data_IF_328694901242
#
_entry.id   IF_328694901242
#
_cell.length_a   1.000
_cell.length_b   1.000
_cell.length_c   1.000
_cell.angle_alpha   90.00
_cell.angle_beta   90.00
_cell.angle_gamma   90.00
#
_symmetry.space_group_name_H-M   'P 1'
#
loop_
_entity.id
_entity.type
_entity.pdbx_description
1 polymer ?
#
# COMPACT_ATOMS: atom_id res chain seq x y z
N UNK A 1 13.86 23.66 -6.09
CA UNK A 1 14.70 22.41 -5.14
C UNK A 1 13.75 21.97 -4.77
N UNK A 2 13.40 20.22 -4.61
CA UNK A 2 12.48 19.91 -4.00
C UNK A 2 12.12 20.13 -2.79
N UNK A 3 11.17 20.33 -2.03
CA UNK A 3 11.50 20.41 -0.29
C UNK A 3 11.86 19.58 0.68
N UNK A 4 13.03 19.42 0.92
CA UNK A 4 13.45 18.50 1.33
C UNK A 4 13.05 18.03 2.77
N UNK A 5 11.88 16.43 2.43
CA UNK A 5 10.98 16.30 3.46
C UNK A 5 11.76 15.68 4.61
N UNK A 6 11.60 15.95 6.05
CA UNK A 6 11.93 15.26 7.09
C UNK A 6 11.84 13.47 6.75
N UNK A 7 11.74 13.18 5.89
CA UNK A 7 11.26 11.47 5.43
C UNK A 7 13.18 11.13 4.69
N UNK A 8 13.09 11.98 4.29
CA UNK A 8 14.53 12.00 3.56
C UNK A 8 15.91 11.81 4.01
N UNK A 9 15.44 12.37 5.28
CA UNK A 9 17.04 12.52 6.44
C UNK A 9 17.03 11.43 7.72
N UNK A 10 15.69 10.76 7.19
CA UNK A 10 15.54 9.58 8.21
C UNK A 10 16.59 8.40 7.91
N UNK A 11 17.17 7.54 8.90
CA UNK A 11 18.26 6.21 8.88
C UNK A 11 17.01 5.25 8.38
N UNK A 12 17.27 4.18 7.44
CA UNK A 12 16.26 3.36 6.93
C UNK A 12 15.53 2.65 8.07
N UNK A 13 15.89 2.54 8.95
CA UNK A 13 15.22 1.38 10.32
C UNK A 13 14.27 2.40 10.94
N UNK A 14 14.13 4.02 10.75
CA UNK A 14 13.70 4.47 11.30
C UNK A 14 12.42 4.74 10.62
N UNK A 15 12.73 5.21 8.68
CA UNK A 15 11.76 5.08 7.71
C UNK A 15 10.79 3.92 7.62
N UNK A 16 11.36 2.83 7.84
CA UNK A 16 10.40 1.77 7.98
C UNK A 16 9.57 1.23 9.19
N UNK A 17 9.83 2.39 10.56
CA UNK A 17 8.87 2.47 11.64
C UNK A 17 8.06 3.33 11.23
N UNK A 18 8.60 4.43 10.69
CA UNK A 18 7.32 5.24 9.79
C UNK A 18 6.41 4.83 8.90
N UNK A 19 7.05 3.82 7.60
CA UNK A 19 5.99 3.51 6.92
C UNK A 19 5.18 2.03 7.55
N UNK A 20 5.26 1.58 8.59
CA UNK A 20 4.60 0.73 9.39
C UNK A 20 3.52 1.41 9.92
N UNK A 21 4.06 2.23 10.64
CA UNK A 21 2.65 3.26 11.58
C UNK A 21 1.84 3.74 10.73
N UNK A 22 1.91 4.20 9.44
CA UNK A 22 1.21 4.64 8.49
C UNK A 22 0.31 3.58 8.12
N UNK A 23 0.80 2.48 7.77
CA UNK A 23 0.13 1.22 7.16
C UNK A 23 -0.97 0.51 7.65
N UNK A 24 -0.71 0.62 9.07
CA UNK A 24 -1.28 -0.03 10.41
C UNK A 24 -2.70 0.73 10.48
N UNK A 25 -2.34 2.69 10.35
CA UNK A 25 -3.34 2.79 10.57
C UNK A 25 -4.28 3.50 8.69
N UNK A 26 -4.03 2.31 7.55
CA UNK A 26 -4.49 2.07 6.23
C UNK A 26 -4.75 3.90 5.91
N UNK A 27 -3.46 4.60 5.63
CA UNK A 27 -2.93 5.91 5.37
C UNK A 27 -4.13 6.98 5.53
N UNK A 28 -5.21 6.89 6.04
CA UNK A 28 -6.40 6.99 6.40
C UNK A 28 -6.54 8.36 7.50
N UNK A 29 -5.72 8.14 9.00
CA UNK A 29 -6.00 8.55 10.22
C UNK A 29 -4.93 9.46 10.63
N UNK A 30 -4.43 10.81 10.12
CA UNK A 30 -3.32 11.57 9.78
C UNK A 30 -3.51 11.94 10.83
N UNK A 31 -4.13 12.65 12.09
CA UNK A 31 -3.88 12.95 12.95
C UNK A 31 -3.44 12.03 14.02
N UNK A 32 -3.76 10.56 14.21
CA UNK A 32 -3.50 9.70 15.06
C UNK A 32 -2.12 9.47 14.59
N UNK A 33 -1.62 9.07 12.91
CA UNK A 33 0.02 8.79 12.79
C UNK A 33 0.35 9.93 13.04
N UNK A 34 0.12 11.23 13.11
CA UNK A 34 0.96 12.28 14.04
C UNK A 34 1.30 12.45 14.85
N UNK A 35 0.21 11.99 15.93
CA UNK A 35 0.23 12.05 17.61
C UNK A 35 1.33 10.69 17.64
N UNK A 36 1.32 9.75 16.87
CA UNK A 36 1.84 8.39 17.11
C UNK A 36 3.67 8.49 16.99
N UNK A 37 3.47 9.47 15.69
CA UNK A 37 5.10 9.79 15.35
C UNK A 37 5.90 10.54 16.22
N UNK A 38 5.14 11.70 16.91
CA UNK A 38 5.43 12.42 17.91
C UNK A 38 5.48 12.29 19.19
N UNK A 39 4.74 10.89 19.56
CA UNK A 39 5.72 9.89 20.63
C UNK A 39 6.59 9.09 20.60
N UNK A 40 6.95 9.42 19.09
CA UNK A 40 7.91 8.57 18.80
C UNK A 40 8.96 9.56 18.93
N UNK A 41 9.35 10.49 19.26
CA UNK A 41 10.21 11.76 18.84
C UNK A 41 10.29 12.18 17.62
N UNK A 42 9.28 12.01 16.36
CA UNK A 42 9.10 12.49 15.34
C UNK A 42 7.75 13.92 15.22
N UNK A 43 8.37 14.95 15.28
CA UNK A 43 7.10 15.84 15.16
C UNK A 43 7.10 16.50 13.83
N UNK A 44 6.58 16.22 12.80
CA UNK A 44 5.83 16.19 11.09
C UNK A 44 4.85 17.30 11.30
N UNK A 45 5.17 18.05 10.43
CA UNK A 45 3.47 18.98 10.22
C UNK A 45 3.00 18.46 9.14
N UNK A 46 1.17 18.29 9.52
CA UNK A 46 0.09 17.76 8.69
C UNK A 46 0.55 17.96 7.34
N UNK A 47 1.02 18.78 7.04
CA UNK A 47 1.01 18.64 5.32
C UNK A 47 1.89 18.13 4.31
N UNK A 48 3.15 17.97 5.34
CA UNK A 48 4.58 17.37 4.93
C UNK A 48 3.76 15.75 5.38
N UNK A 49 3.11 15.13 6.44
CA UNK A 49 3.07 14.14 6.56
C UNK A 49 1.58 13.87 5.43
N UNK A 50 0.81 14.41 4.89
CA UNK A 50 -0.28 14.13 4.17
C UNK A 50 0.53 13.86 2.52
N UNK A 51 1.37 15.16 2.59
CA UNK A 51 2.23 14.32 0.98
C UNK A 51 3.10 13.50 0.77
N UNK A 52 3.58 12.79 2.24
CA UNK A 52 4.29 11.74 2.38
C UNK A 52 3.47 10.46 2.11
N UNK A 53 2.27 10.41 2.99
CA UNK A 53 1.41 9.62 3.15
C UNK A 53 0.57 9.40 1.58
N UNK A 54 0.60 10.03 0.74
CA UNK A 54 -0.26 9.78 -0.92
C UNK A 54 0.83 9.37 -1.56
N UNK A 55 2.35 9.59 -1.28
CA UNK A 55 3.04 9.21 -1.89
C UNK A 55 3.77 8.07 -1.69
N UNK A 56 3.53 7.52 -0.40
CA UNK A 56 3.91 5.88 0.17
C UNK A 56 2.73 5.32 -0.50
N UNK A 57 1.27 5.59 -0.32
CA UNK A 57 0.17 4.73 -0.99
C UNK A 57 0.24 4.51 -2.40
N UNK A 58 0.88 5.60 -3.05
CA UNK A 58 0.72 5.36 -4.38
C UNK A 58 2.30 4.11 -5.01
N UNK A 59 3.18 4.37 -4.09
CA UNK A 59 4.60 3.18 -4.01
C UNK A 59 3.80 1.98 -3.68
N UNK A 60 3.05 1.63 -2.85
CA UNK A 60 2.35 0.63 -1.91
C UNK A 60 1.45 -0.06 -3.31
N UNK A 61 0.63 0.82 -3.94
CA UNK A 61 0.09 0.25 -4.74
C UNK A 61 0.62 -0.28 -5.90
N UNK A 62 1.47 0.08 -5.82
CA UNK A 62 2.41 -0.95 -7.42
C UNK A 62 3.26 -2.06 -6.64
N UNK A 63 3.13 -2.33 -5.05
CA UNK A 63 4.31 -3.33 -4.93
C UNK A 63 2.81 -4.29 -4.29
N UNK A 64 2.74 -5.63 -4.91
CA UNK A 64 2.37 -6.58 -3.96
C UNK A 64 1.74 -6.42 -2.55
N UNK A 65 0.74 -6.65 -1.90
CA UNK A 65 0.89 -6.97 -0.70
C UNK A 65 0.71 -8.39 -0.36
N UNK A 66 1.72 -8.71 0.97
CA UNK A 66 1.31 -9.71 1.65
C UNK A 66 0.58 -10.34 1.22
N UNK A 67 -0.76 -9.85 1.41
CA UNK A 67 -2.41 -10.14 1.72
C UNK A 67 -2.81 -10.54 0.09
N UNK A 68 -2.07 -10.03 -1.24
CA UNK A 68 -2.38 -10.08 -2.24
C UNK A 68 -1.46 -11.30 -3.11
N UNK A 69 -2.16 -12.15 -2.66
CA UNK A 69 -0.97 -13.63 -3.11
C UNK A 69 -1.02 -13.82 -4.76
N UNK A 70 -2.33 -13.51 -4.92
CA UNK A 70 -2.87 -14.04 -6.73
C UNK A 70 -3.26 -12.92 -7.68
N UNK A 71 -2.75 -12.47 -8.21
CA UNK A 71 -3.07 -11.39 -9.55
C UNK A 71 -3.97 -12.34 -10.60
N UNK A 72 -5.24 -12.38 -10.68
CA UNK A 72 -5.88 -12.76 -11.69
C UNK A 72 -6.53 -12.22 -12.74
N UNK A 73 -5.78 -12.25 -14.24
CA UNK A 73 -6.44 -11.80 -15.09
C UNK A 73 -7.14 -12.58 -16.47
N UNK A 74 -8.59 -11.98 -16.26
CA UNK A 74 -9.65 -12.24 -16.75
C UNK A 74 -9.46 -11.94 -18.28
N UNK A 75 -9.19 -12.92 -19.17
CA UNK A 75 -9.68 -12.50 -21.13
C UNK A 75 -10.56 -12.84 -21.64
N UNK A 76 -11.88 -12.09 -21.47
CA UNK A 76 -12.91 -12.37 -22.32
C UNK A 76 -12.70 -12.44 -23.99
N UNK A 77 -12.78 -13.69 -24.32
CA UNK A 77 -12.33 -13.86 -26.17
C UNK A 77 -13.36 -13.17 -26.23
N UNK A 78 -14.47 -13.38 -26.72
CA UNK A 78 -15.74 -12.35 -27.36
C UNK A 78 -15.78 -11.34 -27.56
N UNK A 79 -15.61 -10.15 -26.36
CA UNK A 79 -14.64 -8.57 -26.43
C UNK A 79 -13.68 -8.33 -26.47
N UNK A 80 -12.67 -9.26 -26.45
CA UNK A 80 -11.32 -8.75 -26.62
C UNK A 80 -11.12 -8.33 -25.08
N UNK A 81 -12.34 -8.02 -23.87
CA UNK A 81 -12.12 -6.89 -22.63
C UNK A 81 -11.14 -7.68 -21.41
N UNK A 82 -10.10 -6.65 -21.03
CA UNK A 82 -8.88 -7.48 -19.91
C UNK A 82 -9.48 -6.71 -18.38
N UNK A 83 -9.85 -8.07 -17.77
CA UNK A 83 -10.53 -7.35 -16.22
C UNK A 83 -9.04 -7.68 -15.36
N UNK A 84 -8.45 -7.31 -14.62
CA UNK A 84 -7.35 -7.21 -13.45
C UNK A 84 -7.65 -7.13 -12.17
N UNK A 85 -8.35 -8.78 -11.40
CA UNK A 85 -8.55 -8.58 -10.28
C UNK A 85 -7.61 -9.01 -9.22
N UNK A 86 -7.05 -8.56 -8.24
CA UNK A 86 -6.59 -9.12 -7.27
C UNK A 86 -7.11 -9.47 -6.05
N UNK A 87 -6.47 -10.87 -5.67
CA UNK A 87 -6.91 -11.19 -4.78
C UNK A 87 -6.04 -12.36 -3.17
N UNK A 88 -6.40 -12.30 -2.28
CA UNK A 88 -6.04 -12.90 -1.14
C UNK A 88 -6.00 -14.49 -0.68
N UNK A 89 -6.53 -15.25 -2.54
CA UNK A 89 -6.89 -16.65 -2.36
C UNK A 89 -5.28 -17.04 -2.98
N UNK A 90 -5.05 -18.23 -2.65
CA UNK A 90 -4.29 -18.43 -3.90
C UNK A 90 -4.47 -19.42 -5.25
N UNK A 91 -3.25 -18.82 -5.95
CA UNK A 91 -3.56 -19.54 -7.58
C UNK A 91 -4.30 -20.73 -7.83
N UNK A 92 -3.63 -21.68 -6.97
CA UNK A 92 -4.57 -23.13 -7.11
C UNK A 92 -5.69 -22.76 -6.57
N UNK A 93 -6.56 -22.38 -5.68
CA UNK A 93 -7.84 -22.41 -5.07
C UNK A 93 -8.55 -21.36 -6.56
N UNK A 94 -8.08 -20.24 -6.81
CA UNK A 94 -8.80 -19.93 -7.63
C UNK A 94 -8.75 -20.53 -9.17
N UNK A 95 -7.62 -21.41 -9.49
CA UNK A 95 -7.73 -22.34 -10.72
C UNK A 95 -8.94 -23.77 -10.63
N UNK A 96 -9.05 -23.99 -9.28
CA UNK A 96 -10.17 -25.12 -8.59
C UNK A 96 -11.47 -24.24 -8.49
N UNK A 97 -11.77 -23.27 -8.15
CA UNK A 97 -13.43 -22.68 -8.41
C UNK A 97 -13.54 -22.24 -9.82
N UNK A 98 -12.67 -22.06 -10.86
CA UNK A 98 -13.18 -21.92 -12.15
C UNK A 98 -13.10 -23.26 -13.00
N UNK A 99 -12.27 -24.13 -12.52
CA UNK A 99 -12.42 -25.44 -13.39
C UNK A 99 -13.60 -26.15 -12.76
N UNK A 100 -14.39 -26.19 -11.46
CA UNK A 100 -15.42 -26.37 -11.12
C UNK A 100 -16.95 -25.89 -11.38
N UNK A 101 -16.59 -25.07 -12.31
CA UNK A 101 -17.81 -23.81 -12.88
C UNK A 101 -17.71 -23.80 -14.44
N UNK A 102 -16.69 -24.90 -15.10
CA UNK A 102 -16.28 -24.58 -16.16
C UNK A 102 -16.97 -26.41 -16.97
#
# INVERSE_FOLDING_TARGET
MPPSSIFNSLIPLALDRVNRIIREHRYVNLSKIQEQLAKDGLDVKRSTLHRYVVALKKRDALLARPEEDTIVTIVERSSGEVRVVKTAITAEAVAALIASKA
#
